data_IF_860468885129
#
_entry.id   IF_860468885129
#
_cell.length_a   1.000
_cell.length_b   1.000
_cell.length_c   1.000
_cell.angle_alpha   90.00
_cell.angle_beta   90.00
_cell.angle_gamma   90.00
#
_symmetry.space_group_name_H-M   'P 1'
#
loop_
_entity.id
_entity.type
_entity.pdbx_description
1 polymer ?
#
# COMPACT_ATOMS: atom_id res chain seq x y z
N UNK A 1 9.57 -13.71 6.55
CA UNK A 1 8.17 -13.05 6.88
C UNK A 1 7.16 -14.35 7.32
N UNK A 2 6.73 -14.33 7.83
CA UNK A 2 5.71 -15.94 8.59
C UNK A 2 4.41 -15.54 8.68
N UNK A 3 3.23 -16.68 9.07
CA UNK A 3 2.00 -16.02 9.30
C UNK A 3 1.51 -15.91 10.54
N UNK A 4 2.43 -14.91 11.15
CA UNK A 4 2.12 -14.68 12.59
C UNK A 4 0.97 -13.18 12.60
N UNK A 5 0.20 -13.46 13.35
CA UNK A 5 -0.33 -12.16 13.61
C UNK A 5 0.23 -10.64 13.67
N UNK A 6 1.68 -10.28 14.14
CA UNK A 6 2.45 -9.28 14.35
C UNK A 6 2.42 -9.53 12.29
N UNK A 7 3.26 -10.12 11.63
CA UNK A 7 3.20 -10.31 10.07
C UNK A 7 2.10 -9.53 9.24
N UNK A 8 1.16 -10.80 9.72
CA UNK A 8 -0.15 -10.09 8.87
C UNK A 8 -0.95 -8.88 8.86
N UNK A 9 -0.36 -8.10 10.42
CA UNK A 9 -0.87 -6.46 10.77
C UNK A 9 0.16 -5.70 10.27
N UNK A 10 1.11 -5.96 10.08
CA UNK A 10 2.59 -4.87 9.14
C UNK A 10 1.89 -4.88 7.46
N UNK A 11 1.75 -6.24 7.26
CA UNK A 11 0.96 -6.07 5.90
C UNK A 11 -0.17 -5.38 5.49
N UNK A 12 -1.37 -5.42 6.08
CA UNK A 12 -2.46 -4.26 6.33
C UNK A 12 -2.11 -3.04 6.68
N UNK A 13 -1.01 -2.67 7.49
CA UNK A 13 -0.38 -1.31 8.04
C UNK A 13 -0.11 -0.97 6.64
N UNK A 14 1.12 -1.60 5.74
CA UNK A 14 2.06 -1.20 4.97
C UNK A 14 0.97 -0.66 3.50
N UNK A 15 -0.12 -2.00 3.32
CA UNK A 15 -1.01 -1.28 2.29
C UNK A 15 -2.10 -0.12 2.69
N UNK A 16 -2.61 0.37 3.59
CA UNK A 16 -3.37 1.74 4.12
C UNK A 16 -2.55 2.60 4.35
N UNK A 17 -1.01 2.83 4.64
CA UNK A 17 0.15 3.75 5.03
C UNK A 17 0.57 3.96 3.31
N UNK A 18 0.26 3.15 2.38
CA UNK A 18 0.53 3.94 0.78
C UNK A 18 0.11 3.41 0.02
N UNK A 19 -0.89 2.97 -0.18
CA UNK A 19 -2.53 2.55 -0.95
C UNK A 19 -3.77 3.48 -0.69
N UNK A 20 -3.99 3.21 1.22
CA UNK A 20 -4.98 3.79 1.74
C UNK A 20 -4.84 5.45 2.41
N UNK A 21 -3.14 5.48 1.89
CA UNK A 21 -3.40 7.08 2.24
C UNK A 21 -4.12 7.95 1.37
N UNK A 22 -3.89 7.43 -0.08
CA UNK A 22 -4.69 8.30 -1.25
C UNK A 22 -6.27 7.57 -1.35
N UNK A 23 -6.50 6.45 -1.27
CA UNK A 23 -7.47 6.11 -1.67
C UNK A 23 -8.52 6.59 -0.20
N UNK A 24 -8.26 6.00 0.76
CA UNK A 24 -9.47 5.86 2.02
C UNK A 24 -10.10 7.56 2.07
N UNK A 25 -9.03 8.62 1.91
CA UNK A 25 -9.96 9.99 1.39
C UNK A 25 -11.21 9.88 1.08
N UNK A 26 -10.81 9.08 -0.22
CA UNK A 26 -11.91 9.44 -1.56
C UNK A 26 -12.91 8.40 -1.57
N UNK A 27 -12.79 6.88 -0.81
CA UNK A 27 -13.27 5.77 -1.41
C UNK A 27 -14.08 5.01 -0.15
N UNK A 28 -13.30 5.77 1.08
CA UNK A 28 -13.96 4.93 2.13
C UNK A 28 -14.96 5.54 2.89
N UNK A 29 -16.09 5.20 3.54
CA UNK A 29 -17.00 5.83 4.37
C UNK A 29 -16.62 6.95 5.36
N UNK A 30 -15.26 7.10 5.79
CA UNK A 30 -14.98 7.63 6.85
C UNK A 30 -14.63 9.16 6.01
N UNK A 31 -13.96 9.22 4.68
CA UNK A 31 -13.31 10.53 3.60
C UNK A 31 -12.28 11.28 4.39
N UNK A 32 -11.70 10.25 4.98
CA UNK A 32 -10.26 10.63 5.52
C UNK A 32 -9.01 9.51 5.96
N UNK A 33 -8.18 10.24 6.07
CA UNK A 33 -6.94 9.40 6.45
C UNK A 33 -7.07 8.16 6.93
N UNK A 34 -6.54 7.06 6.92
CA UNK A 34 -6.35 5.66 7.49
C UNK A 34 -6.63 5.78 8.25
N UNK A 35 -7.26 5.16 9.60
CA UNK A 35 -7.28 5.30 11.17
C UNK A 35 -5.98 5.06 11.93
N UNK A 36 -5.16 3.93 10.90
CA UNK A 36 -3.64 2.96 11.39
C UNK A 36 -2.59 4.28 11.42
N UNK A 37 -3.13 5.15 10.54
CA UNK A 37 -2.01 6.51 9.91
C UNK A 37 -1.81 7.25 10.69
N UNK A 38 -2.94 7.86 11.00
CA UNK A 38 -3.32 8.74 12.12
C UNK A 38 -2.99 8.46 13.34
N UNK A 39 -3.39 7.51 13.64
CA UNK A 39 -3.11 6.80 15.14
C UNK A 39 -1.33 6.46 15.06
N UNK A 40 -0.82 6.21 14.25
CA UNK A 40 0.99 5.95 14.31
C UNK A 40 1.36 7.43 14.19
N UNK A 41 1.25 7.85 12.85
CA UNK A 41 1.97 9.25 12.87
C UNK A 41 1.97 10.28 14.39
N UNK A 42 0.84 9.70 15.10
CA UNK A 42 0.78 11.31 16.22
C UNK A 42 1.25 10.27 17.15
N UNK A 43 1.35 9.00 17.11
CA UNK A 43 2.09 8.39 18.89
C UNK A 43 3.37 8.84 18.46
N UNK A 44 4.09 8.69 16.73
CA UNK A 44 5.59 9.09 16.66
C UNK A 44 5.67 10.53 17.06
N UNK A 45 4.67 10.92 16.69
CA UNK A 45 5.24 12.47 16.52
C UNK A 45 5.24 12.96 18.36
N UNK A 46 4.74 12.10 19.15
CA UNK A 46 4.90 12.44 20.53
C UNK A 46 5.84 11.46 21.26
N UNK A 47 6.40 10.86 20.40
CA UNK A 47 7.61 10.29 21.21
C UNK A 47 8.69 11.04 20.95
N UNK A 48 8.88 11.57 19.68
CA UNK A 48 9.62 12.59 18.80
C UNK A 48 9.50 13.98 19.68
N UNK A 49 8.65 14.61 20.69
CA UNK A 49 8.57 15.30 21.03
C UNK A 49 7.97 16.92 20.71
N UNK A 50 7.30 16.12 19.15
CA UNK A 50 6.02 17.10 18.56
C UNK A 50 4.87 17.40 19.76
N UNK A 51 4.38 18.92 19.61
CA UNK A 51 3.34 19.71 20.24
C UNK A 51 2.06 18.83 19.70
N UNK A 52 2.14 18.39 18.14
CA UNK A 52 0.78 17.88 17.05
C UNK A 52 1.75 16.76 16.31
N UNK A 53 0.39 16.22 15.41
CA UNK A 53 0.86 15.26 14.51
C UNK A 53 1.67 15.94 13.58
N UNK A 54 2.70 15.29 13.19
CA UNK A 54 3.37 15.37 11.84
C UNK A 54 2.53 15.58 10.83
N UNK A 55 1.54 14.71 10.35
CA UNK A 55 0.19 14.38 10.16
C UNK A 55 -1.17 15.08 9.73
N UNK A 56 -0.92 16.06 9.27
CA UNK A 56 -2.13 17.11 8.62
C UNK A 56 -3.72 16.92 8.50
N UNK A 57 -4.34 17.37 9.93
CA UNK A 57 -5.52 16.66 9.74
C UNK A 57 -6.64 17.48 8.49
N UNK A 58 -7.37 16.70 8.17
CA UNK A 58 -8.84 17.08 7.20
C UNK A 58 -9.60 17.93 8.38
N UNK A 59 -10.26 19.28 8.04
CA UNK A 59 -11.42 19.14 8.32
C UNK A 59 -12.55 18.79 8.28
N UNK A 60 -13.90 19.07 8.67
CA UNK A 60 -15.38 17.86 8.41
C UNK A 60 -15.44 18.52 6.79
N UNK A 61 -15.36 19.87 6.59
CA UNK A 61 -15.59 20.42 5.02
C UNK A 61 -14.93 19.92 4.32
N UNK A 62 -13.18 19.73 4.76
CA UNK A 62 -12.25 18.89 3.51
C UNK A 62 -13.17 17.64 3.46
N UNK A 63 -12.96 16.88 4.57
CA UNK A 63 -13.54 15.60 4.32
C UNK A 63 -15.09 15.30 3.35
N UNK A 64 -15.90 16.76 3.72
CA UNK A 64 -17.00 16.49 2.70
C UNK A 64 -16.87 16.61 1.30
N UNK A 65 -15.41 17.67 0.83
CA UNK A 65 -15.42 17.55 -0.44
C UNK A 65 -14.41 16.29 -0.92
N UNK A 66 -13.18 15.88 -0.32
CA UNK A 66 -13.30 14.73 -0.73
C UNK A 66 -13.88 13.70 -1.06
N UNK A 67 -14.58 13.23 0.04
CA UNK A 67 -15.23 11.44 0.08
C UNK A 67 -16.31 11.99 -1.31
N UNK A 68 -16.03 10.50 -1.96
CA UNK A 68 -16.73 10.06 -3.44
C UNK A 68 -16.62 11.34 -4.17
N UNK A 69 -15.08 11.99 -4.55
CA UNK A 69 -14.94 12.90 -5.80
C UNK A 69 -14.39 11.83 -6.51
N UNK A 70 -14.81 10.88 -6.96
CA UNK A 70 -14.40 9.94 -7.80
C UNK A 70 -15.41 8.71 -8.15
N UNK A 71 -15.76 9.01 -10.01
CA UNK A 71 -16.46 8.24 -10.40
C UNK A 71 -16.02 6.27 -10.56
N UNK A 72 -14.87 6.62 -10.34
CA UNK A 72 -13.67 5.02 -10.78
C UNK A 72 -12.42 5.18 -10.53
N UNK A 73 -11.74 3.54 -9.92
CA UNK A 73 -10.07 3.84 -9.25
C UNK A 73 -9.53 3.16 -10.02
N UNK A 74 -8.80 4.37 -10.33
CA UNK A 74 -7.44 3.97 -11.29
C UNK A 74 -6.25 3.46 -10.59
N UNK A 75 -6.02 1.92 -11.07
CA UNK A 75 -4.85 0.99 -10.75
C UNK A 75 -3.75 0.36 -11.09
N UNK A 76 -2.91 1.57 -10.70
CA UNK A 76 -1.78 1.00 -11.15
C UNK A 76 -1.12 -0.24 -10.33
N UNK A 77 -0.81 -1.63 -11.03
CA UNK A 77 -0.36 -2.56 -9.94
C UNK A 77 0.98 -3.60 -10.80
N UNK A 78 2.38 -3.38 -10.43
CA UNK A 78 3.19 -4.48 -11.21
C UNK A 78 3.95 -5.77 -10.48
N UNK A 79 4.12 -5.57 -8.64
CA UNK A 79 4.85 -5.95 -7.97
C UNK A 79 3.92 -6.48 -6.51
N UNK A 80 4.46 -7.56 -6.18
CA UNK A 80 3.87 -7.78 -4.75
C UNK A 80 5.10 -8.23 -3.84
N UNK A 81 4.81 -7.81 -2.78
CA UNK A 81 5.95 -7.94 -1.58
C UNK A 81 5.36 -8.31 -0.27
N UNK A 82 6.31 -9.31 0.27
CA UNK A 82 5.93 -9.96 1.47
C UNK A 82 6.40 -8.99 2.73
N UNK A 83 6.03 -8.67 3.70
CA UNK A 83 5.76 -7.81 4.73
C UNK A 83 5.91 -8.20 5.93
N UNK A 84 6.62 -7.93 7.09
CA UNK A 84 6.58 -7.86 8.26
C UNK A 84 7.00 -6.78 9.14
N UNK A 85 7.44 -6.84 10.58
CA UNK A 85 7.28 -5.87 11.53
C UNK A 85 9.04 -5.62 11.01
N UNK A 86 9.01 -4.24 11.57
CA UNK A 86 10.18 -3.32 11.56
C UNK A 86 9.91 -2.35 11.98
N UNK A 87 10.21 -2.19 13.31
CA UNK A 87 10.08 -0.67 14.14
C UNK A 87 11.39 -0.40 14.28
N UNK A 88 11.03 1.45 14.33
CA UNK A 88 12.68 1.91 13.79
C UNK A 88 12.67 3.09 15.88
N UNK A 89 14.03 2.94 15.65
CA UNK A 89 13.92 3.76 16.95
C UNK A 89 13.14 4.88 17.03
N UNK A 90 13.36 6.06 17.95
CA UNK A 90 13.00 7.36 18.22
C UNK A 90 14.46 8.14 18.60
N UNK A 91 14.73 8.78 17.19
CA UNK A 91 15.76 9.24 17.30
C UNK A 91 16.54 11.02 16.41
N UNK A 92 14.88 11.59 16.30
CA UNK A 92 14.97 12.79 15.87
C UNK A 92 15.14 12.86 14.87
N UNK A 93 14.87 11.98 13.67
CA UNK A 93 14.94 12.13 12.50
C UNK A 93 13.57 11.11 11.83
N UNK A 94 12.29 11.73 12.06
CA UNK A 94 11.23 11.31 11.86
C UNK A 94 11.31 11.01 10.00
N UNK A 95 10.38 10.04 9.56
CA UNK A 95 10.30 9.63 8.25
C UNK A 95 9.30 8.47 7.69
N UNK A 96 8.51 8.79 7.13
CA UNK A 96 7.49 7.74 6.43
C UNK A 96 7.45 6.33 6.54
N UNK A 97 9.21 5.78 6.41
CA UNK A 97 9.38 4.62 6.36
C UNK A 97 9.56 4.00 7.42
N UNK A 98 9.78 4.76 8.66
CA UNK A 98 9.73 5.06 10.16
C UNK A 98 8.66 4.74 10.29
N UNK A 99 7.16 5.65 10.39
CA UNK A 99 6.04 5.74 10.53
C UNK A 99 5.48 4.53 10.32
N UNK A 100 5.87 3.87 8.97
CA UNK A 100 4.90 2.31 9.01
C UNK A 100 5.27 1.22 10.04
N UNK A 101 7.17 1.09 10.27
CA UNK A 101 7.42 0.22 11.23
C UNK A 101 7.33 -1.32 10.18
N UNK A 102 7.58 -1.22 8.89
CA UNK A 102 7.50 -2.08 8.27
C UNK A 102 9.14 -2.76 7.49
N UNK A 103 8.84 -3.43 7.08
CA UNK A 103 10.39 -3.73 6.36
C UNK A 103 10.00 -4.83 5.22
N UNK A 104 9.66 -4.87 3.72
CA UNK A 104 9.54 -5.34 2.51
C UNK A 104 10.58 -5.94 1.93
N UNK A 105 10.32 -7.60 1.25
CA UNK A 105 10.74 -8.14 0.96
C UNK A 105 10.56 -8.70 -0.44
N UNK A 106 11.01 -9.39 -1.62
CA UNK A 106 10.48 -10.21 -2.71
C UNK A 106 11.29 -11.78 -2.22
N UNK A 107 9.90 -12.47 -2.15
CA UNK A 107 11.06 -13.68 -2.20
C UNK A 107 11.45 -14.37 -3.56
N UNK A 108 12.84 -14.40 -3.31
CA UNK A 108 13.30 -14.71 -4.54
C UNK A 108 13.34 -16.55 -5.12
N UNK A 109 12.34 -17.52 -4.50
CA UNK A 109 11.82 -18.38 -4.69
C UNK A 109 10.66 -18.53 -5.80
N UNK A 110 10.21 -17.32 -5.19
CA UNK A 110 8.76 -16.93 -6.61
C UNK A 110 9.42 -17.34 -7.69
N UNK A 111 8.43 -18.63 -8.59
CA UNK A 111 8.62 -18.77 -9.71
C UNK A 111 7.50 -18.39 -10.82
N UNK A 112 7.90 -18.20 -11.96
CA UNK A 112 8.66 -17.97 -12.51
C UNK A 112 9.84 -16.77 -12.18
N UNK A 113 9.78 -15.64 -11.63
CA UNK A 113 10.96 -15.03 -11.23
C UNK A 113 10.24 -14.29 -9.73
N UNK A 114 10.82 -13.51 -8.99
CA UNK A 114 10.80 -12.53 -7.96
C UNK A 114 9.35 -11.88 -8.27
N UNK A 115 9.10 -11.24 -9.74
CA UNK A 115 8.59 -10.24 -9.98
C UNK A 115 6.99 -10.52 -10.60
N UNK A 116 6.84 -11.86 -11.08
CA UNK A 116 5.85 -12.21 -11.66
C UNK A 116 5.25 -12.94 -10.45
N UNK A 117 3.86 -12.38 -10.31
CA UNK A 117 3.11 -13.20 -8.65
C UNK A 117 1.80 -12.44 -9.24
N UNK A 118 1.11 -13.45 -9.84
CA UNK A 118 -0.15 -12.86 -10.48
C UNK A 118 -1.26 -12.94 -9.45
N UNK A 119 -0.88 -13.99 -8.28
CA UNK A 119 -2.12 -13.62 -7.32
C UNK A 119 -2.04 -12.63 -6.54
N UNK A 120 -1.36 -11.78 -6.72
CA UNK A 120 -1.08 -10.42 -6.05
C UNK A 120 -2.15 -9.56 -6.30
N UNK A 121 -2.40 -9.47 -7.84
CA UNK A 121 -3.17 -8.61 -8.22
C UNK A 121 -4.64 -8.81 -8.23
N UNK A 122 -4.63 -10.19 -7.85
CA UNK A 122 -6.45 -10.98 -7.74
C UNK A 122 -6.26 -10.14 -6.01
N UNK A 123 -5.18 -10.86 -5.13
CA UNK A 123 -5.62 -9.97 -3.94
C UNK A 123 -6.06 -8.51 -3.60
N UNK A 124 -4.93 -7.63 -3.81
CA UNK A 124 -5.30 -6.70 -3.81
C UNK A 124 -6.41 -6.29 -4.01
N UNK A 125 -7.10 -6.66 -5.56
CA UNK A 125 -8.36 -6.28 -6.11
C UNK A 125 -9.74 -6.96 -5.14
N UNK A 126 -9.65 -7.82 -4.08
CA UNK A 126 -10.12 -8.44 -3.30
C UNK A 126 -10.07 -7.15 -1.72
N UNK A 127 -8.85 -7.41 -1.73
CA UNK A 127 -8.91 -6.77 -0.39
C UNK A 127 -9.71 -5.21 -0.65
N UNK A 128 -9.50 -4.15 -2.42
CA UNK A 128 -10.16 -2.82 -2.46
C UNK A 128 -11.41 -3.18 -2.16
N UNK A 129 -12.23 -4.38 -3.04
CA UNK A 129 -13.43 -4.95 -2.83
C UNK A 129 -13.74 -4.77 -2.04
N UNK A 130 -13.56 -5.30 -0.62
CA UNK A 130 -13.91 -5.44 0.83
C UNK A 130 -14.15 -4.10 0.98
N UNK A 131 -12.75 -3.66 1.41
CA UNK A 131 -12.80 -2.05 1.92
C UNK A 131 -13.30 -1.19 1.41
N UNK A 132 -13.99 -0.67 -0.17
CA UNK A 132 -14.53 0.25 -0.10
C UNK A 132 -15.58 0.24 -1.15
N UNK A 133 -16.33 -1.05 -0.65
CA UNK A 133 -17.08 -1.24 -1.33
C UNK A 133 -17.68 -1.53 -3.20
N UNK A 134 -16.71 -2.43 -3.43
CA UNK A 134 -16.35 -2.64 -4.71
C UNK A 134 -16.49 -1.99 -5.50
N UNK A 135 -15.88 -0.60 -5.43
CA UNK A 135 -15.70 0.48 -6.85
C UNK A 135 -15.75 0.16 -8.11
N UNK A 136 -15.99 0.85 -8.93
CA UNK A 136 -15.49 0.72 -10.30
C UNK A 136 -13.98 0.14 -10.33
N UNK A 137 -13.09 -0.29 -11.17
CA UNK A 137 -11.72 -0.56 -10.85
C UNK A 137 -11.18 -0.31 -12.31
N UNK A 138 -10.32 0.27 -13.14
CA UNK A 138 -9.57 0.02 -14.04
C UNK A 138 -8.00 -0.07 -13.28
N UNK A 139 -7.32 -1.23 -14.47
CA UNK A 139 -6.24 -0.90 -14.57
C UNK A 139 -5.32 -0.05 -15.63
N UNK A 140 -4.92 0.91 -14.65
CA UNK A 140 -4.89 2.09 -15.65
C UNK A 140 -2.85 1.33 -15.95
N UNK A 141 -2.46 0.75 -15.10
CA UNK A 141 -0.94 0.16 -15.75
C UNK A 141 -0.63 -1.21 -14.98
N UNK A 142 -0.21 -2.04 -15.60
CA UNK A 142 0.37 -3.42 -15.26
C UNK A 142 1.51 -3.56 -16.68
N UNK A 143 2.83 -4.08 -15.73
CA UNK A 143 3.53 -4.21 -17.43
C UNK A 143 4.73 -5.12 -16.56
N UNK A 144 5.97 -5.32 -17.00
CA UNK A 144 7.31 -6.47 -16.66
C UNK A 144 8.23 -5.34 -16.56
N UNK A 145 9.34 -5.48 -16.21
CA UNK A 145 10.46 -4.50 -16.09
C UNK A 145 11.33 -6.02 -16.82
N UNK A 146 11.84 -5.87 -17.74
CA UNK A 146 13.42 -6.34 -17.83
C UNK A 146 14.28 -5.55 -18.38
N UNK A 147 15.72 -6.26 -17.96
CA UNK A 147 16.53 -5.60 -18.33
C UNK A 147 17.73 -6.22 -19.40
N UNK A 148 17.49 -7.43 -19.86
CA UNK A 148 17.92 -8.24 -21.06
C UNK A 148 18.03 -6.83 -22.07
N UNK A 149 17.34 -6.03 -22.36
CA UNK A 149 17.08 -5.36 -23.81
C UNK A 149 17.08 -6.41 -24.83
N UNK A 150 16.78 -7.52 -24.41
CA UNK A 150 16.80 -8.09 -25.91
C UNK A 150 15.30 -8.58 -26.51
N UNK A 151 14.99 -8.65 -27.81
CA UNK A 151 13.85 -8.69 -28.44
C UNK A 151 12.98 -10.15 -27.82
N UNK A 152 13.33 -11.59 -27.21
CA UNK A 152 13.16 -12.57 -26.92
C UNK A 152 12.30 -12.29 -25.74
N UNK A 153 11.55 -11.32 -25.31
CA UNK A 153 11.81 -11.52 -23.93
C UNK A 153 9.95 -12.35 -22.94
N UNK A 154 10.57 -13.59 -23.08
CA UNK A 154 9.44 -14.33 -23.09
C UNK A 154 8.78 -14.46 -21.24
N UNK A 155 10.04 -13.41 -20.55
CA UNK A 155 9.54 -13.31 -18.65
C UNK A 155 8.08 -12.23 -19.18
N UNK A 156 8.08 -11.45 -19.92
CA UNK A 156 7.13 -10.15 -20.49
C UNK A 156 6.15 -10.75 -20.65
N UNK A 157 6.28 -11.85 -21.73
CA UNK A 157 4.67 -12.95 -22.37
C UNK A 157 4.30 -13.64 -21.07
N UNK A 158 5.37 -14.08 -20.29
CA UNK A 158 4.77 -14.84 -18.97
C UNK A 158 4.13 -13.97 -18.05
N UNK A 159 4.81 -12.95 -17.53
CA UNK A 159 3.90 -12.05 -16.64
C UNK A 159 2.64 -11.74 -17.23
N UNK A 160 2.25 -11.12 -18.59
CA UNK A 160 0.90 -10.58 -19.38
C UNK A 160 0.23 -12.04 -19.17
N UNK A 161 0.64 -12.91 -19.28
CA UNK A 161 -0.39 -14.12 -19.56
C UNK A 161 -1.15 -15.06 -18.18
N UNK A 162 -0.26 -14.43 -17.27
CA UNK A 162 -0.57 -14.72 -15.98
C UNK A 162 -1.36 -14.07 -14.91
N UNK A 163 -1.67 -12.68 -15.70
CA UNK A 163 -2.62 -11.98 -14.58
C UNK A 163 -4.24 -12.37 -14.78
#
# INVERSE_FOLDING_TARGET
>A
MSNSTEDIDAAEREIEMTFGWWANPIFSDTGDYPAVMKQRVEARSRLENYTISRLPAFSPSEIGTIKGSADFLGLNHYRTWLVGVNESPIDGNPSFQKDKGTQMHQDPNWKPSPQIVPWGLRKLLNWIKKKYHNPLVYITENGYLDFSGTLNDTNRVTFIKMQ
#
